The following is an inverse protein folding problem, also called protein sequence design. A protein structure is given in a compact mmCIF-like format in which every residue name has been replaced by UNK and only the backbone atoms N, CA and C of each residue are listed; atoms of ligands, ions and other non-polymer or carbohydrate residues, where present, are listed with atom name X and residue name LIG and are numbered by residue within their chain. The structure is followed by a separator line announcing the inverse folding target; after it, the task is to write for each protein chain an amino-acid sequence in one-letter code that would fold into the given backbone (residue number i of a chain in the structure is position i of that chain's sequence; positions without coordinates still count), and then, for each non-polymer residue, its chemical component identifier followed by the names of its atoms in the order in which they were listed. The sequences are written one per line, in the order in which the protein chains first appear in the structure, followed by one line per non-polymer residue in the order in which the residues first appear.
data_IF_094287770451
#
_entry.id   IF_094287770451
#
_cell.length_a   1.000
_cell.length_b   1.000
_cell.length_c   1.000
_cell.angle_alpha   90.00
_cell.angle_beta   90.00
_cell.angle_gamma   90.00
#
_symmetry.space_group_name_H-M   'P 1'
#
loop_
_entity.id
_entity.type
_entity.pdbx_description
1 polymer ?
#
# COMPACT_ATOMS: atom_id res chain seq x y z
N UNK A 1 11.32 3.80 4.43
CA UNK A 1 10.74 2.91 3.77
C UNK A 1 10.67 1.66 4.25
N UNK A 2 10.02 0.69 3.45
CA UNK A 2 9.40 -0.55 3.98
C UNK A 2 10.56 -1.32 4.48
N UNK A 3 10.45 -1.85 5.44
CA UNK A 3 10.95 -2.87 6.03
C UNK A 3 10.58 -4.76 6.22
N UNK A 4 11.06 -5.92 6.38
CA UNK A 4 10.59 -6.80 6.22
C UNK A 4 10.52 -6.94 7.47
N UNK A 5 9.13 -7.77 7.84
CA UNK A 5 9.16 -8.37 9.45
C UNK A 5 8.38 -7.56 10.25
N UNK A 6 8.72 -6.25 9.95
CA UNK A 6 8.21 -4.85 11.03
C UNK A 6 6.64 -4.41 9.77
N UNK A 7 7.01 -4.41 8.57
CA UNK A 7 5.94 -3.47 7.68
C UNK A 7 5.10 -5.02 6.73
N UNK A 8 5.97 -5.91 6.90
CA UNK A 8 5.21 -6.97 6.30
C UNK A 8 5.76 -8.19 6.33
N UNK A 9 4.99 -9.91 6.38
CA UNK A 9 5.49 -10.69 6.49
C UNK A 9 6.45 -11.64 5.22
N UNK A 10 7.95 -12.13 5.54
CA UNK A 10 8.53 -12.48 4.80
C UNK A 10 7.50 -13.35 3.75
N UNK A 11 7.99 -13.80 2.20
CA UNK A 11 6.79 -14.43 1.30
C UNK A 11 5.43 -13.77 1.20
N UNK A 12 5.13 -12.65 1.66
CA UNK A 12 3.41 -11.97 2.02
C UNK A 12 3.55 -10.86 1.11
N UNK A 13 4.50 -10.36 0.15
CA UNK A 13 4.57 -9.12 -0.27
C UNK A 13 5.16 -9.31 -1.90
N UNK A 14 4.29 -9.11 -2.96
CA UNK A 14 4.86 -8.59 -4.09
C UNK A 14 6.20 -7.39 -4.02
N UNK A 15 7.29 -7.56 -4.95
CA UNK A 15 7.90 -6.48 -5.23
C UNK A 15 7.64 -5.20 -5.25
N UNK A 16 6.49 -5.08 -5.59
CA UNK A 16 5.15 -3.70 -5.90
C UNK A 16 4.60 -3.72 -4.92
N UNK A 17 3.97 -4.12 -4.07
CA UNK A 17 3.41 -3.44 -2.89
C UNK A 17 4.58 -2.93 -1.85
N UNK A 18 5.66 -3.12 -1.76
CA UNK A 18 6.53 -3.27 -1.04
C UNK A 18 7.46 -1.55 -1.83
N UNK A 19 7.29 -1.02 -3.30
CA UNK A 19 8.25 -0.38 -3.56
C UNK A 19 9.59 -0.71 -4.14
N UNK A 20 9.43 -1.99 -4.57
CA UNK A 20 11.12 -2.17 -4.52
C UNK A 20 10.97 -2.25 -6.34
N UNK A 21 9.78 -1.55 -7.02
CA UNK A 21 10.23 -1.44 -8.55
C UNK A 21 10.37 0.31 -8.52
N UNK A 22 10.53 1.08 -7.18
CA UNK A 22 10.43 2.12 -7.28
C UNK A 22 11.76 2.47 -6.66
N UNK A 23 12.09 1.89 -5.92
CA UNK A 23 13.49 2.01 -4.89
C UNK A 23 14.66 1.19 -5.90
N UNK A 24 14.38 0.97 -6.83
CA UNK A 24 15.58 0.13 -7.93
C UNK A 24 16.01 -1.88 -7.51
N UNK A 25 14.92 -2.08 -6.09
CA UNK A 25 14.85 -3.50 -5.66
C UNK A 25 14.91 -4.60 -6.49
N UNK A 26 14.05 -4.52 -7.92
CA UNK A 26 13.93 -5.40 -9.16
C UNK A 26 14.41 -4.55 -10.11
N UNK A 27 14.72 -5.32 -10.82
CA UNK A 27 15.70 -4.68 -12.09
C UNK A 27 14.92 -5.95 -13.17
N UNK A 28 14.31 -4.90 -13.99
CA UNK A 28 13.40 -5.38 -14.83
C UNK A 28 14.49 -5.77 -16.70
N UNK A 29 15.48 -5.06 -16.56
CA UNK A 29 16.92 -5.61 -17.52
C UNK A 29 17.48 -6.41 -17.43
N UNK A 30 17.22 -6.96 -16.16
CA UNK A 30 18.65 -8.10 -15.86
C UNK A 30 17.98 -9.63 -16.47
N UNK A 31 18.94 -10.79 -16.32
CA UNK A 31 18.26 -12.15 -16.26
C UNK A 31 17.75 -12.68 -15.59
N UNK A 32 16.62 -14.01 -16.08
CA UNK A 32 16.27 -15.00 -15.34
C UNK A 32 15.76 -14.68 -13.67
N UNK A 33 14.93 -14.87 -13.08
CA UNK A 33 14.92 -14.63 -11.38
C UNK A 33 13.63 -15.70 -10.88
N UNK A 34 13.55 -16.18 -9.68
CA UNK A 34 12.64 -16.74 -9.57
C UNK A 34 11.24 -15.65 -8.99
N UNK A 35 10.08 -16.39 -9.89
CA UNK A 35 9.01 -15.86 -9.43
C UNK A 35 8.65 -14.33 -11.01
N UNK A 36 10.07 -14.34 -11.57
CA UNK A 36 10.08 -13.24 -12.87
C UNK A 36 8.67 -13.00 -13.67
N UNK A 37 8.12 -14.19 -13.81
CA UNK A 37 7.13 -14.03 -14.93
C UNK A 37 5.66 -13.45 -14.07
N UNK A 38 5.71 -13.32 -12.85
CA UNK A 38 4.57 -12.59 -12.45
C UNK A 38 4.73 -11.32 -12.48
N UNK A 39 5.90 -11.04 -11.65
CA UNK A 39 5.91 -9.97 -11.20
C UNK A 39 6.35 -8.52 -12.10
N UNK A 40 6.73 -9.94 -13.85
CA UNK A 40 7.19 -8.37 -15.00
C UNK A 40 5.69 -8.37 -15.50
N UNK A 41 4.36 -9.32 -15.47
CA UNK A 41 3.32 -9.24 -15.94
C UNK A 41 2.70 -8.05 -15.23
N UNK A 42 3.10 -8.19 -13.59
CA UNK A 42 2.47 -7.12 -12.57
C UNK A 42 3.10 -5.85 -13.24
N UNK A 43 4.23 -5.63 -13.45
CA UNK A 43 5.06 -4.35 -13.71
C UNK A 43 4.17 -3.70 -15.23
N UNK A 44 4.12 -4.68 -16.01
CA UNK A 44 4.07 -4.18 -17.59
C UNK A 44 2.40 -4.08 -17.81
N UNK A 45 1.11 -4.72 -16.86
CA UNK A 45 0.03 -5.06 -16.97
C UNK A 45 -0.61 -3.70 -15.90
N UNK A 46 -0.04 -2.83 -15.25
CA UNK A 46 -0.60 -2.28 -14.21
C UNK A 46 -0.83 -2.99 -13.36
N UNK A 47 -1.28 -3.80 -13.06
CA UNK A 47 -2.17 -4.50 -12.04
C UNK A 47 -1.79 -4.63 -10.04
N UNK A 48 -0.63 -3.83 -10.30
CA UNK A 48 -0.19 -3.46 -8.90
C UNK A 48 -1.25 -2.45 -8.04
N UNK A 49 -1.92 -3.36 -6.99
CA UNK A 49 -3.08 -2.36 -6.39
C UNK A 49 -2.68 -2.21 -5.28
N UNK A 50 -1.64 -2.91 -4.24
CA UNK A 50 -1.35 -2.82 -3.63
C UNK A 50 -0.15 -1.77 -3.22
N UNK A 51 0.34 -0.90 -2.22
CA UNK A 51 1.25 -0.12 -2.10
C UNK A 51 1.41 0.42 -1.16
N UNK A 52 2.75 0.55 -0.22
CA UNK A 52 3.53 1.60 0.70
C UNK A 52 2.75 2.73 0.75
N UNK A 53 2.25 3.13 1.53
CA UNK A 53 1.72 4.76 1.76
C UNK A 53 2.02 5.18 2.66
N UNK A 54 2.19 6.69 3.09
CA UNK A 54 3.06 7.78 3.82
C UNK A 54 1.30 7.27 5.13
N UNK A 55 1.61 7.26 6.21
CA UNK A 55 0.57 7.27 7.25
C UNK A 55 0.44 8.58 8.32
N UNK A 56 -0.68 9.19 8.43
CA UNK A 56 -0.18 10.16 9.53
C UNK A 56 -2.10 10.28 10.00
N UNK A 57 -2.06 10.86 11.25
CA UNK A 57 -3.05 10.94 11.96
C UNK A 57 -2.91 12.68 12.73
N UNK A 58 -3.85 12.70 13.54
CA UNK A 58 -3.67 14.17 14.70
C UNK A 58 -3.11 14.29 16.22
N UNK A 59 -3.38 12.20 15.97
CA UNK A 59 -2.90 11.45 17.44
C UNK A 59 -2.03 10.44 17.17
N UNK A 60 -1.53 9.90 18.06
CA UNK A 60 -0.62 8.78 17.77
C UNK A 60 -0.90 7.38 16.95
N UNK A 61 -0.58 7.15 16.31
CA UNK A 61 -0.43 6.02 15.38
C UNK A 61 -1.15 4.79 16.46
N UNK A 62 -2.02 4.03 15.63
CA UNK A 62 -1.99 2.49 16.37
C UNK A 62 -0.79 2.19 16.37
N UNK A 63 -0.97 0.71 16.56
CA UNK A 63 0.95 -0.21 16.45
C UNK A 63 0.66 -1.01 15.03
N UNK A 64 2.00 -1.45 14.66
CA UNK A 64 1.98 -2.36 13.64
C UNK A 64 0.87 -3.39 13.56
N UNK A 65 0.60 -3.97 12.78
CA UNK A 65 -0.51 -4.44 12.19
C UNK A 65 -1.94 -4.30 12.23
N UNK A 66 -2.11 -3.08 13.10
CA UNK A 66 -3.54 -2.02 12.81
C UNK A 66 -4.36 -2.65 11.66
N UNK A 67 -5.99 -2.90 11.33
CA UNK A 67 -6.28 -3.23 10.01
C UNK A 67 -6.31 -1.31 9.43
N UNK A 68 -6.46 -1.24 8.96
CA UNK A 68 -7.03 -0.23 7.95
C UNK A 68 -8.28 -0.11 7.37
N UNK A 69 -9.47 0.25 7.79
CA UNK A 69 -10.61 0.49 7.50
C UNK A 69 -11.63 1.48 7.12
N UNK A 70 -12.52 1.67 5.85
CA UNK A 70 -13.43 2.47 5.24
C UNK A 70 -14.83 1.73 5.61
N UNK A 71 -15.82 2.58 6.11
CA UNK A 71 -16.63 2.01 6.69
C UNK A 71 -17.35 0.60 6.72
N UNK A 72 -16.26 -0.10 7.42
CA UNK A 72 -16.00 -1.31 8.53
C UNK A 72 -15.34 -2.39 7.59
N UNK A 73 -14.75 -1.46 5.76
CA UNK A 73 -14.20 -2.96 4.96
C UNK A 73 -12.65 -2.85 5.20
N UNK A 74 -11.96 -3.40 5.06
CA UNK A 74 -10.63 -3.45 5.33
C UNK A 74 -9.92 -3.08 3.78
N UNK A 75 -8.89 -1.93 4.10
CA UNK A 75 -8.48 -1.65 2.88
C UNK A 75 -6.72 -1.66 3.06
N UNK A 76 -6.10 -1.97 4.28
CA UNK A 76 -5.03 -2.31 4.29
C UNK A 76 -4.58 -2.46 5.48
N UNK A 77 -3.40 -2.15 5.84
CA UNK A 77 -3.00 -2.42 7.34
C UNK A 77 -1.50 -1.22 7.55
N UNK A 78 -2.06 -0.98 8.84
CA UNK A 78 -0.40 -0.23 9.70
C UNK A 78 0.49 -0.62 9.47
N UNK A 79 1.79 -0.46 8.94
CA UNK A 79 3.37 -0.67 9.27
C UNK A 79 3.68 -0.16 10.31
N UNK A 80 5.02 -0.43 10.27
CA UNK A 80 5.68 0.89 11.26
C UNK A 80 5.25 2.14 11.75
N UNK A 81 5.07 2.42 12.74
CA UNK A 81 5.04 3.72 13.50
C UNK A 81 5.66 4.85 14.29
N UNK A 82 5.89 5.52 14.51
CA UNK A 82 6.35 6.56 15.05
C UNK A 82 5.63 7.86 15.57
N UNK A 83 4.93 7.74 16.58
CA UNK A 83 4.17 8.84 17.08
C UNK A 83 2.68 8.99 16.58
N UNK A 84 2.67 10.18 15.57
CA UNK A 84 1.46 10.43 14.60
C UNK A 84 1.25 10.44 12.90
N UNK A 85 3.05 9.93 12.65
CA UNK A 85 3.03 9.13 11.82
C UNK A 85 3.90 8.03 11.20
N UNK A 86 3.91 7.21 10.14
CA UNK A 86 4.27 5.97 9.86
C UNK A 86 3.79 5.41 8.39
N UNK A 87 4.32 4.18 8.01
CA UNK A 87 3.62 3.61 6.74
C UNK A 87 2.23 2.56 6.98
N UNK A 88 1.86 2.45 5.83
CA UNK A 88 0.89 1.92 5.70
C UNK A 88 1.27 0.90 4.68
N UNK A 89 0.48 -0.43 4.22
CA UNK A 89 0.60 -1.02 2.56
C UNK A 89 -1.11 -1.48 2.62
N UNK A 90 -1.70 -0.66 1.59
CA UNK A 90 -2.82 -0.69 1.15
C UNK A 90 -3.01 -0.42 0.04
N UNK A 91 -4.66 -0.98 -0.33
CA UNK A 91 -4.92 -0.89 -1.66
C UNK A 91 -5.06 0.39 -2.48
N UNK A 92 -4.81 1.01 -3.13
CA UNK A 92 -4.35 2.49 -3.80
C UNK A 92 -5.94 2.62 -4.34
N UNK A 93 -6.58 1.59 -4.94
CA UNK A 93 -7.91 1.83 -5.61
C UNK A 93 -8.85 2.17 -4.42
N UNK A 94 -9.15 1.48 -3.63
CA UNK A 94 -10.33 2.09 -2.41
C UNK A 94 -9.47 2.82 -1.92
N UNK A 95 -7.98 3.24 -0.96
CA UNK A 95 -7.97 4.67 -0.54
C UNK A 95 -8.45 5.43 -1.44
N UNK A 96 -8.14 5.48 -3.16
CA UNK A 96 -8.59 6.80 -4.06
C UNK A 96 -10.76 6.34 -3.53
N UNK A 97 -10.84 5.66 -3.44
CA UNK A 97 -12.46 5.63 -3.58
C UNK A 97 -12.84 6.27 -2.28
N UNK A 98 -12.10 6.22 -1.00
CA UNK A 98 -12.56 6.59 -0.15
C UNK A 98 -12.50 7.94 0.24
N UNK A 99 -11.16 8.51 -0.69
CA UNK A 99 -10.83 10.08 -0.57
C UNK A 99 -11.73 10.78 -1.22
N UNK A 100 -12.62 10.17 -2.59
CA UNK A 100 -13.51 10.87 -3.19
C UNK A 100 -14.77 11.04 -2.80
N UNK A 101 -14.99 9.96 -1.85
CA UNK A 101 -16.35 9.64 -0.92
C UNK A 101 -16.26 10.48 0.29
N UNK A 102 -15.31 11.01 0.27
CA UNK A 102 -14.99 12.01 1.61
C UNK A 102 -15.05 10.85 2.85
N UNK A 103 -15.18 9.62 2.95
CA UNK A 103 -14.92 8.66 3.48
C UNK A 103 -13.44 8.55 4.56
N UNK A 104 -14.08 8.33 6.15
CA UNK A 104 -12.96 8.48 6.57
C UNK A 104 -11.98 6.84 6.94
N UNK A 105 -10.89 7.13 6.53
CA UNK A 105 -9.99 5.84 6.69
C UNK A 105 -9.51 5.61 7.88
N UNK A 106 -9.67 4.62 8.87
CA UNK A 106 -9.74 4.58 10.11
C UNK A 106 -8.66 2.88 10.72
N UNK A 107 -8.09 3.52 11.60
CA UNK A 107 -7.10 2.63 11.78
C UNK A 107 -7.18 2.80 14.15
N UNK A 108 -8.22 1.14 14.15
CA UNK A 108 -8.57 1.06 16.00
C UNK A 108 -8.81 2.44 16.38
N UNK A 109 -9.78 3.08 15.71
CA UNK A 109 -11.02 4.20 15.94
C UNK A 109 -10.38 5.50 15.77
N UNK A 110 -8.72 5.53 15.02
CA UNK A 110 -8.24 6.71 14.98
C UNK A 110 -8.14 7.12 13.21
N UNK A 111 -8.49 8.27 13.10
CA UNK A 111 -8.81 8.77 11.45
C UNK A 111 -7.50 8.97 10.89
N UNK A 112 -6.99 8.30 9.93
CA UNK A 112 -5.75 8.21 9.20
C UNK A 112 -6.00 8.84 8.07
N UNK A 113 -4.91 9.89 7.92
CA UNK A 113 -4.78 10.25 6.05
C UNK A 113 -3.20 9.13 5.60
N UNK A 114 -3.87 8.77 4.32
CA UNK A 114 -2.59 7.82 3.31
C UNK A 114 -2.15 8.99 1.78
N UNK A 115 -1.08 9.51 2.05
CA UNK A 115 -0.58 10.10 0.98
C UNK A 115 0.31 8.74 0.39
N UNK A 116 1.09 9.48 -0.99
CA UNK A 116 1.88 8.55 -2.25
C UNK A 116 2.97 9.09 -1.25
N UNK A 117 4.19 8.29 -1.29
CA UNK A 117 5.52 8.91 -1.29
C UNK A 117 5.88 10.01 -2.35
N UNK A 118 6.58 11.07 -1.93
CA UNK A 118 6.87 11.76 -3.10
C UNK A 118 8.04 11.61 -3.73
N UNK A 119 8.80 10.66 -3.46
CA UNK A 119 9.52 9.69 -4.12
C UNK A 119 8.96 9.05 -5.56
N UNK A 120 7.68 8.43 -5.85
CA UNK A 120 7.08 7.29 -6.18
C UNK A 120 6.73 7.68 -7.10
N UNK A 121 6.83 7.16 -8.49
CA UNK A 121 5.69 7.80 -9.66
C UNK A 121 5.06 7.11 -9.93
N UNK A 122 3.82 6.19 -9.67
CA UNK A 122 2.91 5.72 -9.91
C UNK A 122 1.76 6.79 -8.90
N UNK A 123 0.41 6.89 -9.09
CA UNK A 123 -0.44 7.54 -9.05
C UNK A 123 -1.76 6.83 -8.68
N UNK A 124 -2.56 7.53 -7.89
CA UNK A 124 -4.12 6.57 -7.54
C UNK A 124 -4.94 6.64 -9.42
N UNK A 125 -5.16 5.20 -8.76
CA UNK A 125 -5.91 5.20 -10.14
C UNK A 125 -7.08 6.20 -10.19
N UNK A 126 -7.41 6.50 -11.87
CA UNK A 126 -8.49 7.44 -12.11
C UNK A 126 -9.65 6.96 -12.11
N UNK A 127 -10.27 5.33 -12.64
CA UNK A 127 -11.15 5.12 -12.08
C UNK A 127 -11.29 4.28 -10.91
N UNK A 128 -12.38 3.70 -10.34
CA UNK A 128 -12.67 2.72 -9.67
C UNK A 128 -13.14 1.55 -10.69
N UNK A 129 -11.99 0.96 -11.64
CA UNK A 129 -11.96 -0.09 -12.07
C UNK A 129 -12.97 -1.29 -11.23
N UNK A 130 -14.15 -1.50 -11.12
CA UNK A 130 -14.98 -2.45 -10.45
C UNK A 130 -14.94 -3.92 -11.00
N UNK A 131 -14.36 -4.30 -9.82
CA UNK A 131 -14.05 -5.37 -9.68
C UNK A 131 -14.70 -6.08 -8.68
N UNK A 132 -15.87 -6.82 -8.50
CA UNK A 132 -16.78 -6.88 -7.43
C UNK A 132 -15.99 -8.42 -7.41
N UNK A 133 -15.96 -9.38 -5.84
CA UNK A 133 -15.47 -9.94 -4.87
C UNK A 133 -15.24 -10.90 -5.87
N UNK A 134 -13.82 -11.60 -6.05
CA UNK A 134 -13.60 -12.78 -5.87
C UNK A 134 -12.48 -13.23 -4.56
#
# INVERSE_FOLDING_TARGET
IAESGTDYPLGGAFPHDVLLDETGGVGFRKGCYVGQEVVSRMQHRGTARRRVLIASAQVPLPGPGTELTVAGRPVGTLGSTAGATGLAIARIDRVKAALDAGQPIMADGVTVSLAIPPFAKFGFPQDAAGVEEA
#
